data_IF_239591723226
#
_entry.id   IF_239591723226
#
_cell.length_a   1.000
_cell.length_b   1.000
_cell.length_c   1.000
_cell.angle_alpha   90.00
_cell.angle_beta   90.00
_cell.angle_gamma   90.00
#
_symmetry.space_group_name_H-M   'P 1'
#
loop_
_entity.id
_entity.type
_entity.pdbx_description
1 polymer ?
#
# COMPACT_ATOMS: atom_id res chain seq x y z
N UNK A 1 -3.92 -15.54 -29.43
CA UNK A 1 -3.82 -14.94 -29.02
C UNK A 1 -3.77 -15.69 -27.02
N UNK A 2 -2.72 -15.48 -26.30
CA UNK A 2 -3.06 -15.82 -25.23
C UNK A 2 -3.56 -15.03 -23.98
N UNK A 3 -4.28 -15.48 -23.53
CA UNK A 3 -5.46 -14.51 -22.39
C UNK A 3 -4.50 -13.28 -22.16
N UNK A 4 -4.46 -12.07 -21.77
CA UNK A 4 -4.01 -11.33 -20.90
C UNK A 4 -4.83 -10.96 -19.30
N UNK A 5 -3.57 -11.58 -18.67
CA UNK A 5 -4.46 -11.70 -17.12
C UNK A 5 -4.24 -10.69 -16.10
N UNK A 6 -5.24 -10.04 -15.95
CA UNK A 6 -4.54 -8.80 -14.62
C UNK A 6 -3.96 -9.44 -13.35
N UNK A 7 -2.55 -9.30 -13.20
CA UNK A 7 -1.85 -9.43 -12.00
C UNK A 7 -2.57 -8.88 -10.74
N UNK A 8 -3.06 -9.27 -9.49
CA UNK A 8 -3.39 -9.31 -8.39
C UNK A 8 -2.16 -9.54 -7.24
N UNK A 9 -2.63 -8.95 -6.26
CA UNK A 9 -1.38 -9.15 -5.05
C UNK A 9 -1.12 -10.66 -4.43
N UNK A 10 -2.37 -11.58 -5.04
CA UNK A 10 -2.19 -12.88 -4.10
C UNK A 10 -2.35 -12.78 -2.89
N UNK A 11 -1.50 -13.83 -1.96
CA UNK A 11 -1.88 -14.24 -0.72
C UNK A 11 -1.03 -13.42 0.47
N UNK A 12 -1.37 -12.57 1.37
CA UNK A 12 -0.41 -11.97 2.15
C UNK A 12 0.20 -12.93 2.81
N UNK A 13 2.04 -12.82 2.84
CA UNK A 13 3.14 -13.55 2.99
C UNK A 13 3.78 -13.40 3.92
N UNK A 14 4.11 -12.06 4.76
CA UNK A 14 4.87 -11.52 5.07
C UNK A 14 4.68 -10.03 5.83
N UNK A 15 4.79 -9.41 6.58
CA UNK A 15 4.74 -8.47 7.17
C UNK A 15 6.40 -7.86 8.00
N UNK A 16 6.54 -7.11 7.47
CA UNK A 16 8.13 -6.39 7.85
C UNK A 16 7.86 -4.82 8.39
N UNK A 17 7.00 -4.67 9.87
CA UNK A 17 7.23 -3.74 10.70
C UNK A 17 8.66 -2.40 10.68
N UNK A 18 7.88 -1.45 10.59
CA UNK A 18 9.48 -0.31 10.32
C UNK A 18 8.63 0.87 11.22
N UNK A 19 9.21 2.05 11.82
CA UNK A 19 8.60 3.19 11.83
C UNK A 19 7.65 3.84 11.21
N UNK A 20 6.87 4.06 11.21
CA UNK A 20 5.59 4.86 10.48
C UNK A 20 4.58 3.74 9.73
N UNK A 21 5.33 2.33 10.08
CA UNK A 21 4.66 1.56 8.80
C UNK A 21 4.98 0.48 8.58
N UNK A 22 5.76 -0.04 7.47
CA UNK A 22 6.30 -1.03 7.02
C UNK A 22 6.12 -1.42 5.95
N UNK A 23 6.62 -2.90 5.53
CA UNK A 23 6.14 -2.97 3.99
C UNK A 23 5.35 -4.39 4.26
N UNK A 24 4.39 -4.92 3.61
CA UNK A 24 3.05 -6.01 3.86
C UNK A 24 3.39 -6.73 1.91
N UNK A 25 4.09 -7.86 2.59
CA UNK A 25 3.82 -8.66 1.39
C UNK A 25 2.99 -9.83 0.77
N UNK A 26 2.28 -10.04 -0.41
CA UNK A 26 1.55 -10.81 -0.99
C UNK A 26 2.84 -11.48 -2.08
N UNK A 27 2.19 -12.63 -2.24
CA UNK A 27 2.83 -14.28 -3.09
C UNK A 27 3.41 -13.24 -4.55
N UNK A 28 2.34 -12.10 -5.17
CA UNK A 28 2.84 -11.57 -6.18
C UNK A 28 3.00 -9.94 -6.45
N UNK A 29 3.02 -9.53 -4.63
CA UNK A 29 3.13 -8.13 -5.14
C UNK A 29 3.62 -7.12 -3.36
N UNK A 30 3.58 -6.54 -3.16
CA UNK A 30 4.19 -5.69 -2.01
C UNK A 30 3.77 -4.05 -2.08
N UNK A 31 3.07 -4.03 -0.84
CA UNK A 31 2.39 -2.88 -0.53
C UNK A 31 3.44 -2.14 0.74
N UNK A 32 4.74 -0.65 0.60
CA UNK A 32 5.12 -0.08 0.96
C UNK A 32 3.73 0.90 2.08
N UNK A 33 3.51 1.06 3.26
CA UNK A 33 2.87 1.73 3.90
C UNK A 33 3.97 2.71 4.66
N UNK A 34 3.72 3.72 4.65
CA UNK A 34 4.16 4.87 5.83
C UNK A 34 3.27 6.13 6.00
N UNK A 35 2.96 6.20 7.73
CA UNK A 35 2.71 7.36 8.35
C UNK A 35 3.67 8.47 8.64
N UNK A 36 3.89 9.47 8.43
CA UNK A 36 4.89 10.30 8.53
C UNK A 36 4.19 11.33 9.99
N UNK A 37 5.10 11.83 10.17
CA UNK A 37 5.05 12.83 11.68
C UNK A 37 3.85 13.56 11.92
N UNK A 38 3.53 14.50 10.24
CA UNK A 38 2.67 15.04 10.17
C UNK A 38 1.39 14.97 10.12
N UNK A 39 1.01 13.24 10.30
CA UNK A 39 -0.45 12.38 9.68
C UNK A 39 -0.21 12.45 8.33
N UNK A 40 0.27 12.14 7.28
CA UNK A 40 0.16 12.25 6.22
C UNK A 40 0.27 10.69 5.77
N UNK A 41 -0.49 9.76 5.08
CA UNK A 41 -0.69 8.77 4.68
C UNK A 41 -0.12 8.19 3.45
N UNK A 42 1.47 7.78 3.07
CA UNK A 42 1.61 6.93 2.07
C UNK A 42 1.69 5.40 1.23
N UNK A 43 1.04 5.09 0.35
CA UNK A 43 0.59 3.67 -0.03
C UNK A 43 1.53 3.29 -1.20
N UNK A 44 2.51 2.57 -1.40
CA UNK A 44 3.40 2.78 -2.66
C UNK A 44 3.21 0.76 -3.10
N UNK A 45 2.75 0.78 -4.01
CA UNK A 45 2.75 -0.60 -4.37
C UNK A 45 3.97 -1.50 -5.54
N UNK A 46 4.53 -2.24 -4.98
CA UNK A 46 5.81 -2.75 -6.06
C UNK A 46 7.18 -1.74 -6.10
N UNK A 47 7.35 -1.32 -4.89
CA UNK A 47 8.71 -0.48 -5.33
C UNK A 47 8.44 0.92 -5.62
N UNK A 48 7.54 1.76 -5.29
CA UNK A 48 6.56 3.18 -5.73
C UNK A 48 7.31 3.42 -3.87
N UNK A 49 8.10 4.89 -4.15
CA UNK A 49 8.34 5.26 -3.16
C UNK A 49 7.47 6.72 -2.96
N UNK A 50 7.58 6.93 -1.53
CA UNK A 50 6.83 8.28 -1.25
C UNK A 50 7.53 9.83 -2.20
N UNK A 51 9.09 9.53 -2.39
CA UNK A 51 9.24 10.68 -3.32
C UNK A 51 10.03 9.68 -3.97
N UNK A 52 9.98 10.70 -5.42
CA UNK A 52 9.64 12.12 -5.36
C UNK A 52 8.34 11.88 -5.76
N UNK A 53 7.83 13.28 -5.16
CA UNK A 53 6.00 13.41 -5.23
C UNK A 53 5.70 15.15 -4.85
N UNK A 54 5.02 15.49 -6.30
CA UNK A 54 4.79 16.50 -6.44
C UNK A 54 3.97 17.53 -5.10
N UNK A 55 3.23 16.33 -4.28
CA UNK A 55 2.44 16.73 -3.10
C UNK A 55 3.18 17.61 -1.69
N UNK A 56 4.68 16.17 -2.03
CA UNK A 56 5.50 16.09 -0.47
C UNK A 56 6.75 17.46 -0.39
N UNK A 57 6.74 18.00 -0.25
CA UNK A 57 8.38 19.09 -0.22
C UNK A 57 8.79 19.10 1.20
N UNK A 58 9.92 18.54 1.08
CA UNK A 58 11.73 18.57 1.94
C UNK A 58 11.11 17.24 3.07
N UNK A 59 12.22 17.07 3.38
CA UNK A 59 12.49 15.53 3.82
C UNK A 59 11.46 15.34 5.25
N UNK A 60 11.16 16.10 5.77
CA UNK A 60 10.07 15.86 6.89
C UNK A 60 8.87 15.51 6.59
N UNK A 61 8.36 15.91 5.19
CA UNK A 61 7.27 15.47 4.59
C UNK A 61 7.29 13.98 4.44
N UNK A 62 7.92 13.35 4.91
CA UNK A 62 8.40 11.68 4.51
C UNK A 62 9.02 10.98 5.99
N UNK A 63 9.49 11.96 6.82
CA UNK A 63 9.75 11.53 8.23
C UNK A 63 8.81 10.45 8.65
N UNK A 64 9.19 9.34 9.36
CA UNK A 64 8.62 8.40 9.51
C UNK A 64 7.54 8.87 11.39
N UNK A 65 6.23 8.62 11.73
CA UNK A 65 6.24 8.97 12.94
C UNK A 65 6.34 7.51 13.59
N UNK A 66 7.78 7.61 14.48
CA UNK A 66 7.87 6.62 15.47
C UNK A 66 6.19 5.69 15.86
N UNK A 67 5.71 6.08 16.83
CA UNK A 67 4.49 5.87 17.60
C UNK A 67 4.07 4.62 16.58
N UNK A 68 3.77 5.12 15.52
CA UNK A 68 2.88 4.07 14.53
C UNK A 68 4.09 2.77 13.83
N UNK A 69 3.14 1.55 14.28
CA UNK A 69 3.30 0.19 14.00
C UNK A 69 2.39 -0.29 13.22
N UNK A 70 2.89 -1.42 12.32
CA UNK A 70 2.22 -1.90 11.47
C UNK A 70 2.14 -3.44 12.26
N UNK A 71 0.90 -3.81 12.54
CA UNK A 71 0.26 -5.09 13.20
C UNK A 71 -0.55 -5.95 12.63
N UNK A 72 -0.38 -7.04 12.76
CA UNK A 72 -1.19 -8.59 12.40
C UNK A 72 -2.72 -7.86 12.51
N UNK A 73 -3.74 -7.76 11.80
CA UNK A 73 -5.50 -8.29 12.03
C UNK A 73 -5.87 -9.16 12.58
N UNK A 74 -7.11 -9.16 13.08
CA UNK A 74 -7.64 -10.80 13.58
C UNK A 74 -8.57 -11.05 12.31
N UNK A 75 -8.69 -10.21 11.38
CA UNK A 75 -9.42 -11.02 10.11
C UNK A 75 -8.57 -11.35 9.20
N UNK A 76 -6.98 -11.74 9.56
CA UNK A 76 -5.38 -12.05 9.57
C UNK A 76 -4.67 -10.93 7.66
N UNK A 77 -5.40 -9.83 8.18
CA UNK A 77 -4.37 -8.84 7.63
C UNK A 77 -3.73 -8.33 8.19
N UNK A 78 -3.51 -6.88 7.85
CA UNK A 78 -2.69 -5.97 8.43
C UNK A 78 -3.26 -5.03 9.02
N UNK A 79 -2.94 -4.17 10.43
CA UNK A 79 -3.39 -2.86 10.69
C UNK A 79 -2.78 -2.12 11.24
N UNK A 80 -2.83 -0.64 11.29
CA UNK A 80 -2.05 0.30 12.03
C UNK A 80 -3.18 1.14 12.60
N UNK A 81 -3.09 2.22 14.04
CA UNK A 81 -3.87 3.07 14.33
C UNK A 81 -2.02 4.17 14.24
N UNK A 82 -2.66 5.39 14.07
CA UNK A 82 -2.67 6.23 14.36
C UNK A 82 -3.35 7.69 14.86
N UNK A 83 -2.41 9.13 15.13
CA UNK A 83 -3.19 9.69 16.09
C UNK A 83 -4.50 10.43 15.22
N UNK A 84 -4.53 10.36 13.79
CA UNK A 84 -5.06 10.95 12.73
C UNK A 84 -6.14 10.20 11.94
N UNK A 85 -5.57 9.08 12.07
CA UNK A 85 -6.07 7.49 11.43
C UNK A 85 -6.20 6.43 11.52
N UNK A 86 -6.86 5.57 10.86
CA UNK A 86 -6.35 4.19 10.89
C UNK A 86 -6.26 3.34 9.67
N UNK A 87 -5.66 2.50 9.46
CA UNK A 87 -5.53 2.01 8.14
C UNK A 87 -5.40 0.36 8.45
N UNK A 88 -6.13 -0.43 7.60
CA UNK A 88 -6.53 -2.10 7.38
C UNK A 88 -6.23 -2.11 6.09
N UNK A 89 -5.20 -3.45 6.02
CA UNK A 89 -5.13 -4.03 4.28
C UNK A 89 -5.88 -5.47 4.54
N UNK A 90 -6.70 -5.68 3.89
CA UNK A 90 -7.12 -7.16 3.87
C UNK A 90 -6.33 -8.53 3.56
N UNK A 91 -6.51 -9.18 3.52
CA UNK A 91 -5.68 -10.36 3.34
C UNK A 91 -5.47 -10.48 1.64
N UNK A 92 -6.66 -9.92 1.00
CA UNK A 92 -6.72 -9.42 -0.53
C UNK A 92 -5.80 -8.13 -1.04
N UNK A 93 -5.26 -7.65 0.11
CA UNK A 93 -4.54 -6.13 -0.62
C UNK A 93 -5.89 -4.99 -0.16
N UNK A 94 -6.88 -5.36 0.08
CA UNK A 94 -7.72 -4.00 -0.05
C UNK A 94 -7.20 -2.98 0.74
N UNK A 95 -7.48 -2.00 0.75
CA UNK A 95 -7.16 -0.77 1.75
C UNK A 95 -8.00 -0.30 2.29
N UNK A 96 -8.48 0.39 3.54
CA UNK A 96 -9.37 0.72 4.42
C UNK A 96 -8.43 2.21 4.95
N UNK A 97 -8.92 3.07 4.63
CA UNK A 97 -8.51 4.06 5.70
C UNK A 97 -9.71 4.67 6.68
N UNK A 98 -9.38 5.06 7.94
CA UNK A 98 -10.73 5.55 8.82
C UNK A 98 -10.36 6.15 9.65
N UNK A 99 -10.86 7.09 10.22
CA UNK A 99 -10.70 8.12 11.39
C UNK A 99 -10.39 7.52 12.29
N UNK A 100 -9.63 7.99 13.64
CA UNK A 100 -9.53 7.45 14.30
C UNK A 100 -10.67 7.02 15.22
N UNK A 101 -11.97 7.91 15.18
CA UNK A 101 -13.77 7.11 15.35
C UNK A 101 -13.90 5.81 14.62
N UNK A 102 -13.39 5.53 13.76
CA UNK A 102 -13.50 3.99 12.64
C UNK A 102 -14.52 4.77 11.72
N UNK A 103 -14.77 5.80 11.59
CA UNK A 103 -15.47 6.19 9.95
C UNK A 103 -14.41 6.04 8.59
N UNK A 104 -14.96 5.15 7.89
CA UNK A 104 -14.50 4.75 6.73
C UNK A 104 -14.31 6.65 5.96
N UNK A 105 -12.97 6.42 5.94
CA UNK A 105 -12.48 7.71 4.98
C UNK A 105 -12.25 7.55 3.50
N UNK A 106 -11.85 6.43 3.32
CA UNK A 106 -11.16 5.78 1.90
C UNK A 106 -11.21 4.39 1.90
N UNK A 107 -11.86 3.55 0.86
CA UNK A 107 -11.16 2.23 0.31
C UNK A 107 -10.79 2.20 -0.99
N UNK A 108 -10.00 1.35 -0.70
CA UNK A 108 -9.17 1.11 -2.53
C UNK A 108 -9.17 -0.59 -2.84
N UNK A 109 -9.51 -0.92 -3.72
CA UNK A 109 -9.09 -2.22 -4.13
C UNK A 109 -7.30 -2.17 -4.56
N UNK A 110 -6.63 -3.38 -4.35
CA UNK A 110 -4.94 -3.24 -4.85
C UNK A 110 -5.16 -2.91 -6.07
N UNK A 111 -4.33 -2.64 -7.27
CA UNK A 111 -4.09 -2.54 -8.34
C UNK A 111 -4.01 -3.89 -9.08
N UNK A 112 -4.36 -3.53 -10.40
CA UNK A 112 -4.41 -4.60 -11.64
C UNK A 112 -3.31 -4.48 -12.32
N UNK A 113 -2.13 -4.97 -12.31
CA UNK A 113 -1.66 -5.19 -13.23
C UNK A 113 -1.43 -6.31 -14.88
N UNK A 114 -1.71 -5.44 -15.93
CA UNK A 114 -2.15 -5.89 -16.90
C UNK A 114 -0.31 -6.23 -17.87
N UNK A 115 -0.32 -8.03 -17.25
CA UNK A 115 0.95 -8.44 -17.89
C UNK A 115 0.80 -9.69 -19.11
N UNK A 116 1.67 -9.02 -20.50
CA UNK A 116 1.53 -9.47 -21.43
C UNK A 116 1.99 -11.04 -20.90
N UNK A 117 1.55 -11.93 -22.02
CA UNK A 117 1.96 -13.31 -21.80
C UNK A 117 3.21 -13.61 -22.04
N UNK A 118 4.30 -13.44 -21.01
CA UNK A 118 5.50 -14.30 -20.86
C UNK A 118 6.77 -12.85 -21.34
N UNK A 119 6.02 -11.52 -20.48
CA UNK A 119 6.44 -10.20 -19.68
C UNK A 119 7.80 -11.05 -18.31
N UNK A 120 8.77 -10.66 -18.10
CA UNK A 120 9.45 -10.53 -17.06
C UNK A 120 9.00 -9.08 -16.19
N UNK A 121 8.84 -9.16 -14.70
CA UNK A 121 8.73 -8.40 -13.50
C UNK A 121 8.92 -6.73 -14.19
N UNK A 122 8.35 -5.45 -13.80
CA UNK A 122 8.63 -4.30 -14.37
C UNK A 122 7.75 -3.93 -15.44
N UNK A 123 7.24 -4.82 -16.65
CA UNK A 123 6.77 -4.06 -18.11
C UNK A 123 5.62 -3.53 -17.91
N UNK A 124 4.85 -2.88 -16.97
CA UNK A 124 3.17 -2.51 -17.42
C UNK A 124 3.09 -1.14 -18.14
N UNK A 125 2.71 -1.42 -18.86
CA UNK A 125 2.41 -0.07 -20.31
C UNK A 125 1.19 0.66 -19.69
N UNK A 126 0.70 1.84 -19.62
CA UNK A 126 0.02 3.02 -19.24
C UNK A 126 -0.69 2.50 -20.53
N UNK A 127 -1.96 2.53 -20.59
CA UNK A 127 -3.29 2.80 -21.61
C UNK A 127 -3.99 4.05 -21.06
N UNK A 128 -3.70 5.00 -21.84
CA UNK A 128 -4.78 5.99 -21.81
C UNK A 128 -5.99 5.68 -22.67
N UNK A 129 -6.85 6.51 -22.29
CA UNK A 129 -8.48 6.61 -23.40
C UNK A 129 -8.28 7.74 -23.90
N UNK A 130 -8.33 7.96 -24.93
CA UNK A 130 -8.96 9.21 -25.63
C UNK A 130 -10.71 9.47 -25.24
#
# INVERSE_FOLDING_TARGET
MAPVRARVPGVLTELEPAPGGGLVRFARSELYVRVTVRGALFLGWDGAAPLPSYALTGAEAVAPDERVVLEPDTEGGVRLVAERLGLTVARDGTVEVRTPGGVMLRRQAPPRWWEAAGSVRGGGRWVSRA
#
